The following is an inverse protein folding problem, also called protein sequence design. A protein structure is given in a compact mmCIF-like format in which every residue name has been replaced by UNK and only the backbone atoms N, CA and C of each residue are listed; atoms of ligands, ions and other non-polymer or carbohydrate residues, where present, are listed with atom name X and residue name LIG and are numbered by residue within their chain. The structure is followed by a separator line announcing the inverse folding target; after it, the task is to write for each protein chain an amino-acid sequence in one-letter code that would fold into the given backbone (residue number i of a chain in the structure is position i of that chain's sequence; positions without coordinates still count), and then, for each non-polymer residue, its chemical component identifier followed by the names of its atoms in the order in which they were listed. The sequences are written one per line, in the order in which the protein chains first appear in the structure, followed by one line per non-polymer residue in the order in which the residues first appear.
data_IF_742773534722
#
_entry.id   IF_742773534722
#
_cell.length_a   1.000
_cell.length_b   1.000
_cell.length_c   1.000
_cell.angle_alpha   90.00
_cell.angle_beta   90.00
_cell.angle_gamma   90.00
#
_symmetry.space_group_name_H-M   'P 1'
#
loop_
_entity.id
_entity.type
_entity.pdbx_description
1 polymer ?
#
# COMPACT_ATOMS: atom_id res chain seq x y z
N UNK A 1 -9.15 -39.86 13.64
CA UNK A 1 -8.77 -39.02 14.23
C UNK A 1 -9.50 -37.70 12.58
N UNK A 2 -10.11 -36.58 13.20
CA UNK A 2 -10.48 -35.40 12.02
C UNK A 2 -9.45 -34.71 11.85
N UNK A 3 -8.90 -34.80 10.94
CA UNK A 3 -7.89 -33.79 10.33
C UNK A 3 -8.55 -32.13 10.15
N UNK A 4 -8.30 -31.57 11.50
CA UNK A 4 -8.89 -30.32 11.48
C UNK A 4 -7.74 -29.32 10.38
N UNK A 5 -8.48 -29.13 9.22
CA UNK A 5 -8.02 -28.37 8.32
C UNK A 5 -7.52 -26.83 9.17
N UNK A 6 -6.20 -26.45 8.76
CA UNK A 6 -5.82 -25.13 9.79
C UNK A 6 -6.75 -24.80 8.68
N UNK A 7 -7.48 -23.54 8.74
CA UNK A 7 -8.43 -23.07 8.09
C UNK A 7 -6.80 -21.67 8.11
N UNK A 8 -6.28 -22.17 6.90
CA UNK A 8 -5.25 -20.97 6.47
C UNK A 8 -6.34 -19.55 6.01
N UNK A 9 -6.22 -18.63 6.83
CA UNK A 9 -6.76 -17.64 7.24
C UNK A 9 -6.68 -17.17 5.58
N UNK A 10 -7.57 -16.90 5.25
CA UNK A 10 -7.91 -16.49 3.54
C UNK A 10 -7.37 -14.80 4.05
N UNK A 11 -6.08 -15.29 3.74
CA UNK A 11 -5.26 -13.57 3.55
C UNK A 11 -5.04 -13.05 2.41
N UNK A 12 -6.22 -12.00 2.98
CA UNK A 12 -6.61 -10.57 2.39
C UNK A 12 -6.25 -11.12 0.05
N UNK A 13 -7.22 -11.95 -0.18
CA UNK A 13 -6.52 -12.45 -1.39
C UNK A 13 -6.95 -11.16 -1.98
N UNK A 14 -8.22 -10.10 -1.54
CA UNK A 14 -8.36 -8.67 -2.63
C UNK A 14 -7.07 -8.07 -2.53
N UNK A 15 -6.79 -7.87 -1.41
CA UNK A 15 -5.65 -6.66 -1.29
C UNK A 15 -4.56 -7.16 -2.07
N UNK A 16 -4.13 -8.35 -1.35
CA UNK A 16 -2.67 -8.94 -1.97
C UNK A 16 -2.99 -8.96 -3.84
N UNK A 17 -3.99 -9.54 -4.30
CA UNK A 17 -4.42 -9.52 -5.54
C UNK A 17 -4.32 -7.71 -6.33
N UNK A 18 -4.84 -7.12 -5.59
CA UNK A 18 -4.84 -5.54 -6.03
C UNK A 18 -3.43 -5.17 -6.00
N UNK A 19 -2.48 -5.08 -4.94
CA UNK A 19 -1.17 -4.99 -5.19
C UNK A 19 -0.32 -5.58 -6.38
N UNK A 20 -0.63 -6.75 -6.43
CA UNK A 20 0.11 -7.48 -7.29
C UNK A 20 -0.36 -6.78 -8.61
N UNK A 21 -1.78 -6.43 -8.56
CA UNK A 21 -1.79 -5.77 -10.31
C UNK A 21 -1.25 -4.51 -10.59
N UNK A 22 -0.91 -3.50 -9.03
CA UNK A 22 -0.33 -2.14 -9.25
C UNK A 22 1.15 -2.41 -9.52
N UNK A 23 1.36 -3.93 -9.14
CA UNK A 23 3.07 -3.91 -9.53
C UNK A 23 3.21 -4.33 -11.03
N UNK A 24 2.01 -5.08 -11.07
CA UNK A 24 1.93 -5.49 -13.04
C UNK A 24 2.19 -4.16 -13.94
N UNK A 25 1.50 -3.09 -13.24
CA UNK A 25 1.22 -1.64 -13.79
C UNK A 25 2.39 -0.98 -13.52
N UNK A 26 3.17 -1.56 -12.68
CA UNK A 26 4.71 -0.44 -12.76
C UNK A 26 4.74 0.18 -11.42
N UNK A 27 3.95 -0.05 -9.92
CA UNK A 27 3.58 0.65 -9.11
C UNK A 27 4.77 0.12 -8.01
N UNK A 28 5.84 -0.35 -8.16
CA UNK A 28 6.54 -1.10 -7.81
C UNK A 28 7.93 -0.71 -6.43
N UNK A 29 7.39 0.20 -6.50
CA UNK A 29 7.73 1.09 -4.83
C UNK A 29 6.98 1.37 -3.91
N UNK A 30 7.68 0.96 -2.70
CA UNK A 30 6.77 0.70 -1.58
C UNK A 30 7.02 2.52 -0.66
N UNK A 31 5.91 3.07 -0.43
CA UNK A 31 5.74 4.43 0.26
C UNK A 31 5.45 4.13 1.75
N UNK A 32 5.70 4.87 2.39
CA UNK A 32 5.65 5.28 3.82
C UNK A 32 5.05 6.31 4.32
N UNK A 33 3.92 6.86 4.95
CA UNK A 33 3.63 8.21 5.66
C UNK A 33 4.43 8.08 6.84
N UNK A 34 5.71 9.43 6.93
CA UNK A 34 6.72 9.71 7.87
C UNK A 34 5.46 10.46 8.97
N UNK A 35 6.06 10.97 10.40
CA UNK A 35 5.30 11.68 11.14
C UNK A 35 5.69 13.09 10.73
N UNK A 36 6.38 13.35 10.57
CA UNK A 36 7.60 14.60 9.57
C UNK A 36 6.12 15.26 8.38
N UNK A 37 5.16 14.37 7.78
CA UNK A 37 4.82 14.68 6.76
C UNK A 37 5.09 14.11 5.46
N UNK A 38 6.29 14.00 5.41
CA UNK A 38 6.71 13.35 4.25
C UNK A 38 6.29 11.94 3.62
N UNK A 39 6.41 11.65 2.31
CA UNK A 39 6.73 10.15 2.26
C UNK A 39 7.97 9.83 2.17
N UNK A 40 8.45 8.81 2.47
CA UNK A 40 9.63 7.80 2.38
C UNK A 40 9.05 6.93 1.23
N UNK A 41 10.31 6.54 0.14
CA UNK A 41 10.40 5.54 -1.05
C UNK A 41 11.36 4.63 -0.31
N UNK A 42 10.76 3.34 -0.09
CA UNK A 42 11.57 2.25 0.95
C UNK A 42 12.59 2.02 -0.15
N UNK A 43 12.37 1.89 -1.63
CA UNK A 43 12.99 1.56 -2.54
C UNK A 43 14.45 2.27 -3.02
N UNK A 44 14.37 3.50 -2.93
CA UNK A 44 15.44 4.59 -3.30
C UNK A 44 15.73 5.11 -1.81
N UNK A 45 15.17 5.06 -0.80
CA UNK A 45 15.45 5.73 0.38
C UNK A 45 15.50 7.40 0.00
N UNK A 46 14.55 8.13 -0.28
CA UNK A 46 14.20 9.58 -0.84
C UNK A 46 13.03 9.37 0.13
N UNK A 47 13.15 11.45 0.27
CA UNK A 47 11.66 11.59 0.72
C UNK A 47 11.44 12.65 -0.28
N UNK A 48 9.66 12.67 0.11
CA UNK A 48 9.07 13.81 -0.83
C UNK A 48 7.97 14.29 0.02
N UNK A 49 8.31 15.59 -0.08
CA UNK A 49 7.06 16.50 0.75
C UNK A 49 5.75 16.05 -0.26
N UNK A 50 4.53 15.99 0.54
CA UNK A 50 3.22 15.56 0.44
C UNK A 50 3.25 16.50 -1.04
N UNK A 51 3.39 17.79 -0.80
CA UNK A 51 2.76 18.65 -1.76
C UNK A 51 4.10 18.32 -3.53
N UNK A 52 4.58 17.58 -3.38
CA UNK A 52 5.64 17.31 -4.43
C UNK A 52 5.29 16.07 -5.53
N UNK A 53 4.30 15.03 -4.71
CA UNK A 53 3.75 13.82 -5.04
C UNK A 53 2.36 14.13 -5.61
N UNK A 54 1.91 13.37 -6.81
CA UNK A 54 0.54 12.95 -6.96
C UNK A 54 -0.13 11.70 -5.92
N UNK A 55 -0.96 12.02 -5.20
CA UNK A 55 -1.95 10.69 -4.42
C UNK A 55 -3.19 10.48 -5.08
N UNK A 56 -3.62 9.13 -5.58
CA UNK A 56 -4.34 8.87 -5.53
C UNK A 56 -4.96 7.69 -5.15
N UNK A 57 -5.76 7.95 -4.22
CA UNK A 57 -6.92 6.65 -3.42
C UNK A 57 -7.81 5.76 -4.74
N UNK A 58 -7.29 4.76 -4.53
CA UNK A 58 -7.46 3.52 -5.25
C UNK A 58 -8.62 2.47 -4.81
N UNK A 59 -8.28 2.05 -3.37
CA UNK A 59 -9.58 1.32 -3.02
C UNK A 59 -9.61 1.41 -1.15
N UNK A 60 -9.98 0.22 -1.42
CA UNK A 60 -9.92 -0.06 0.25
C UNK A 60 -10.13 -1.68 0.58
N UNK A 61 -8.97 -1.94 1.77
CA UNK A 61 -9.62 -3.46 2.15
C UNK A 61 -8.99 -3.72 3.57
N UNK A 62 -9.94 -4.57 3.96
CA UNK A 62 -9.25 -5.27 5.57
C UNK A 62 -8.10 -5.92 5.87
N UNK A 63 -7.04 -4.96 6.51
CA UNK A 63 -6.22 -6.11 6.84
C UNK A 63 -6.44 -7.24 7.89
N UNK A 64 -6.57 -8.54 8.17
CA UNK A 64 -6.74 -9.52 8.89
C UNK A 64 -5.07 -9.71 9.51
N UNK A 65 -4.21 -9.23 9.17
CA UNK A 65 -2.69 -9.38 10.13
C UNK A 65 -2.84 -8.22 10.99
N UNK A 66 -2.88 -7.22 10.82
CA UNK A 66 -2.90 -5.56 11.72
C UNK A 66 -4.63 -5.64 11.94
N UNK A 67 -5.66 -6.17 11.74
CA UNK A 67 -7.07 -6.18 12.20
C UNK A 67 -7.09 -4.53 11.94
N UNK A 68 -7.08 -4.27 10.83
CA UNK A 68 -7.59 -2.98 10.73
C UNK A 68 -7.77 -2.48 8.73
N UNK A 69 -8.20 -1.57 8.37
CA UNK A 69 -8.93 -0.97 7.35
C UNK A 69 -7.74 -0.56 6.26
N UNK A 70 -7.58 -0.77 5.69
CA UNK A 70 -6.37 -0.36 5.20
C UNK A 70 -7.00 0.19 3.45
N UNK A 71 -6.12 1.70 3.18
CA UNK A 71 -6.56 2.21 1.99
C UNK A 71 -5.63 2.04 1.00
N UNK A 72 -5.84 1.92 -0.13
CA UNK A 72 -4.76 1.65 -0.99
C UNK A 72 -4.53 3.00 -1.82
N UNK A 73 -3.31 3.53 -1.61
CA UNK A 73 -3.37 4.93 -2.88
C UNK A 73 -1.77 4.28 -3.56
N UNK A 74 -2.07 4.86 -5.03
CA UNK A 74 -1.18 5.27 -5.68
C UNK A 74 -0.34 6.58 -5.54
N UNK A 75 1.47 6.17 -5.61
CA UNK A 75 2.05 8.02 -5.58
C UNK A 75 3.00 7.83 -6.91
N UNK A 76 2.43 8.67 -7.40
CA UNK A 76 3.85 9.06 -8.72
C UNK A 76 4.34 10.60 -8.30
N UNK A 77 6.12 10.34 -8.36
CA UNK A 77 6.79 11.66 -8.10
C UNK A 77 7.30 12.45 -9.13
N UNK A 78 7.70 13.48 -9.54
CA UNK A 78 7.91 14.39 -10.55
C UNK A 78 9.34 13.99 -11.01
N UNK A 79 10.12 12.89 -10.18
CA UNK A 79 11.39 12.24 -10.79
C UNK A 79 10.68 10.75 -11.51
N UNK A 80 9.99 10.78 -11.78
CA UNK A 80 8.82 8.90 -12.20
C UNK A 80 8.92 8.19 -11.52
N UNK A 81 9.40 8.07 -9.93
CA UNK A 81 9.35 7.05 -9.40
C UNK A 81 7.48 6.72 -8.94
N UNK A 82 7.08 5.57 -8.65
CA UNK A 82 5.74 4.92 -8.88
C UNK A 82 5.40 4.09 -7.79
N UNK A 83 4.46 4.06 -7.11
CA UNK A 83 4.61 2.93 -6.03
C UNK A 83 3.02 3.15 -5.25
N UNK A 84 2.93 2.24 -4.64
CA UNK A 84 2.01 2.23 -3.51
C UNK A 84 2.03 2.74 -1.29
N UNK A 85 1.14 3.18 -1.01
CA UNK A 85 1.14 3.74 -0.14
C UNK A 85 -0.14 3.35 0.54
N UNK A 86 -0.02 2.01 1.89
CA UNK A 86 -0.89 1.64 2.69
C UNK A 86 -1.60 2.19 3.80
N UNK A 87 -1.94 2.81 4.15
CA UNK A 87 -2.70 3.97 5.30
C UNK A 87 -3.58 3.67 5.87
N UNK A 88 -4.21 3.51 7.39
CA UNK A 88 -5.36 3.71 7.85
C UNK A 88 -6.05 4.99 7.48
N UNK A 89 -5.28 6.10 7.41
CA UNK A 89 -5.89 7.00 6.94
C UNK A 89 -6.75 7.75 5.81
N UNK A 90 -7.62 7.98 5.41
CA UNK A 90 -7.68 8.27 3.71
C UNK A 90 -6.92 9.77 3.47
N UNK A 91 -6.33 9.46 2.30
CA UNK A 91 -5.68 10.80 1.95
C UNK A 91 -6.93 11.19 0.86
N UNK A 92 -7.29 12.51 1.18
CA UNK A 92 -7.65 13.28 0.18
C UNK A 92 -7.22 13.81 -1.05
#
# INVERSE_FOLDING_TARGET
MKNKTRTTNRLNVSLTNQLIELQEQGYDCDFLLLANGNLHCMQTNYNYPLNTVSIKRIDNGYDFFSQSYKNVHTIETGNGERGVLLSETAFL
#
